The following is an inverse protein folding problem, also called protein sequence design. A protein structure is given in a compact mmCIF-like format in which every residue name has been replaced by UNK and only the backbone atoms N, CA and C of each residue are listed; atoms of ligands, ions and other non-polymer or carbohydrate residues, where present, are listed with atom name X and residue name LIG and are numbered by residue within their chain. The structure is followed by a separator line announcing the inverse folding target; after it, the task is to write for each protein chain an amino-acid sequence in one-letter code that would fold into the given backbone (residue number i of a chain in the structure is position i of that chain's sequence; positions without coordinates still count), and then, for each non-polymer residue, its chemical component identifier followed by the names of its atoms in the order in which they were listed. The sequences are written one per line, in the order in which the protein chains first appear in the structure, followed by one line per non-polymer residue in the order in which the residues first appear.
data_IF_626324114150
#
_entry.id   IF_626324114150
#
_cell.length_a   1.000
_cell.length_b   1.000
_cell.length_c   1.000
_cell.angle_alpha   90.00
_cell.angle_beta   90.00
_cell.angle_gamma   90.00
#
_symmetry.space_group_name_H-M   'P 1'
#
loop_
_entity.id
_entity.type
_entity.pdbx_description
1 polymer ?
#
# COMPACT_ATOMS: atom_id res chain seq x y z
N UNK A 1 44.06 14.93 -5.83
CA UNK A 1 43.24 16.00 -5.34
C UNK A 1 42.33 15.24 -3.68
N UNK A 2 42.68 16.08 -2.31
CA UNK A 2 41.91 15.27 -1.67
C UNK A 2 40.33 15.18 -1.28
N UNK A 3 40.38 14.15 -1.02
CA UNK A 3 38.73 14.19 -0.72
C UNK A 3 38.03 14.95 -0.20
N UNK A 4 37.26 16.09 0.14
CA UNK A 4 37.13 16.47 0.90
C UNK A 4 35.43 15.97 1.33
N UNK A 5 35.71 14.92 2.18
CA UNK A 5 34.65 14.30 2.98
C UNK A 5 34.13 15.03 4.08
N UNK A 6 32.93 15.62 3.77
CA UNK A 6 31.72 16.54 4.98
C UNK A 6 31.77 15.31 5.95
N UNK A 7 31.96 16.05 6.85
CA UNK A 7 31.80 14.93 8.25
C UNK A 7 30.00 14.69 8.08
N UNK A 8 30.04 13.40 8.11
CA UNK A 8 28.57 12.49 8.24
C UNK A 8 27.77 13.16 9.97
N UNK A 9 26.86 14.06 9.67
CA UNK A 9 26.20 14.22 10.69
C UNK A 9 25.35 13.36 10.69
N UNK A 10 25.53 11.85 11.65
CA UNK A 10 24.43 10.92 11.55
C UNK A 10 23.13 11.38 12.38
N UNK A 11 22.91 12.64 13.26
CA UNK A 11 21.42 12.82 13.40
C UNK A 11 20.74 13.26 11.75
N UNK A 12 21.46 13.67 11.06
CA UNK A 12 20.88 14.23 9.76
C UNK A 12 20.83 12.52 8.77
N UNK A 13 21.46 11.70 8.71
CA UNK A 13 21.61 10.52 8.58
C UNK A 13 20.56 9.78 8.70
N UNK A 14 20.30 9.53 10.03
CA UNK A 14 18.87 9.38 10.49
C UNK A 14 17.86 9.56 9.86
N UNK A 15 17.61 10.53 10.10
CA UNK A 15 16.33 11.56 9.25
C UNK A 15 16.04 11.78 7.86
N UNK A 16 17.51 11.30 7.39
CA UNK A 16 17.03 11.17 6.00
C UNK A 16 16.51 9.58 5.60
N UNK A 17 17.31 8.85 5.84
CA UNK A 17 16.76 7.03 6.10
C UNK A 17 15.38 7.06 6.62
N UNK A 18 15.01 7.26 7.42
CA UNK A 18 13.40 7.76 7.56
C UNK A 18 12.75 8.66 6.87
N UNK A 19 12.91 9.32 6.25
CA UNK A 19 12.38 10.23 4.87
C UNK A 19 12.14 9.36 3.46
N UNK A 20 13.59 8.49 3.40
CA UNK A 20 13.73 7.83 2.05
C UNK A 20 12.52 6.21 2.34
N UNK A 21 12.39 5.89 3.57
CA UNK A 21 11.48 4.94 3.90
C UNK A 21 9.90 4.73 3.80
N UNK A 22 9.40 5.92 3.42
CA UNK A 22 8.12 6.69 3.78
C UNK A 22 6.99 6.02 4.87
N UNK A 23 7.87 6.31 5.82
CA UNK A 23 6.75 5.40 6.96
C UNK A 23 5.16 5.70 7.08
N UNK A 24 4.20 6.83 6.43
CA UNK A 24 3.00 7.26 6.31
C UNK A 24 2.61 5.69 5.33
N UNK A 25 3.42 5.14 4.01
CA UNK A 25 2.90 4.04 3.44
C UNK A 25 2.80 2.49 4.56
N UNK A 26 3.86 2.38 4.90
CA UNK A 26 4.52 1.35 6.07
C UNK A 26 3.16 0.88 7.28
N UNK A 27 2.74 2.34 8.04
CA UNK A 27 1.46 2.08 8.66
C UNK A 27 0.85 1.36 8.18
N UNK A 28 0.28 2.08 6.81
CA UNK A 28 -1.08 1.51 6.41
C UNK A 28 -1.22 0.21 5.85
N UNK A 29 -0.19 -0.44 5.69
CA UNK A 29 0.87 -2.11 5.06
C UNK A 29 0.38 -2.72 6.18
N UNK A 30 1.16 -2.22 7.31
CA UNK A 30 1.15 -3.25 9.02
C UNK A 30 -0.26 -2.79 9.48
N UNK A 31 -1.22 -2.33 9.40
CA UNK A 31 -2.38 -1.90 9.91
C UNK A 31 -2.76 -3.31 9.14
N UNK A 32 -2.84 -3.33 7.77
CA UNK A 32 -3.61 -4.41 7.11
C UNK A 32 -2.91 -5.78 7.23
N UNK A 33 -1.75 -6.06 7.15
CA UNK A 33 -0.91 -7.16 7.72
C UNK A 33 -1.53 -7.78 9.22
N UNK A 34 -1.68 -7.00 9.84
CA UNK A 34 -2.39 -7.57 11.46
C UNK A 34 -3.77 -7.50 11.32
N UNK A 35 -4.32 -6.99 10.56
CA UNK A 35 -6.02 -7.00 10.69
C UNK A 35 -6.29 -8.28 9.83
N UNK A 36 -5.57 -8.80 8.90
CA UNK A 36 -5.54 -10.21 8.03
C UNK A 36 -5.28 -10.89 9.15
N UNK A 37 -4.14 -10.91 10.14
CA UNK A 37 -3.59 -11.95 11.11
C UNK A 37 -4.74 -12.10 12.08
N UNK A 38 -5.63 -10.69 12.77
CA UNK A 38 -6.46 -10.75 13.75
C UNK A 38 -7.84 -11.59 13.21
N UNK A 39 -8.11 -11.22 11.56
CA UNK A 39 -9.53 -12.34 11.02
C UNK A 39 -8.86 -13.67 11.29
N UNK A 40 -7.74 -14.17 10.83
CA UNK A 40 -7.42 -15.51 10.54
C UNK A 40 -7.69 -16.11 11.74
N UNK A 41 -7.16 -15.46 12.99
CA UNK A 41 -7.30 -16.11 14.05
C UNK A 41 -8.49 -15.96 15.12
N UNK A 42 -9.50 -15.06 14.88
CA UNK A 42 -10.76 -14.53 15.88
C UNK A 42 -11.97 -15.23 14.73
N UNK A 43 -11.90 -15.91 13.34
CA UNK A 43 -12.56 -16.12 12.30
C UNK A 43 -12.11 -17.90 12.53
N UNK A 44 -11.42 -18.35 13.53
CA UNK A 44 -11.06 -19.91 13.78
C UNK A 44 -10.74 -20.90 11.86
N UNK A 45 -10.22 -19.94 11.26
CA UNK A 45 -8.92 -20.10 10.71
C UNK A 45 -7.66 -21.01 10.77
N UNK A 46 -7.77 -21.13 12.17
CA UNK A 46 -5.93 -21.60 12.04
C UNK A 46 -6.27 -21.58 13.94
N UNK A 47 -5.69 -22.86 14.65
CA UNK A 47 -5.98 -23.09 15.89
C UNK A 47 -4.29 -22.71 16.29
N UNK A 48 -3.57 -21.86 16.00
CA UNK A 48 -1.94 -21.82 16.12
C UNK A 48 -2.81 -20.39 17.12
N UNK A 49 -2.45 -19.86 18.48
CA UNK A 49 -2.64 -18.96 19.48
C UNK A 49 -1.64 -17.53 18.67
N UNK A 50 -2.33 -16.28 18.89
CA UNK A 50 -1.72 -15.23 18.85
C UNK A 50 -0.67 -14.82 19.61
N UNK A 51 1.00 -15.26 19.18
CA UNK A 51 2.00 -15.53 20.34
C UNK A 51 2.45 -13.69 20.11
N UNK A 52 3.44 -13.19 20.63
CA UNK A 52 4.10 -12.09 20.46
C UNK A 52 5.11 -11.93 20.21
N UNK A 53 5.82 -13.08 19.39
CA UNK A 53 6.76 -13.63 18.43
C UNK A 53 6.30 -13.43 16.89
N UNK A 54 4.93 -13.79 16.80
CA UNK A 54 3.64 -13.71 15.50
C UNK A 54 4.05 -12.38 15.35
N UNK A 55 3.69 -11.85 15.85
CA UNK A 55 2.88 -10.20 16.22
C UNK A 55 4.52 -9.17 15.82
N UNK A 56 5.69 -9.44 16.70
CA UNK A 56 6.71 -8.78 16.50
C UNK A 56 7.40 -9.46 15.27
N UNK A 57 7.42 -10.65 14.67
CA UNK A 57 8.31 -10.71 13.91
C UNK A 57 7.59 -10.22 12.46
N UNK A 58 5.99 -10.20 12.15
CA UNK A 58 5.60 -9.61 11.61
C UNK A 58 5.47 -8.18 11.10
N UNK A 59 5.63 -7.23 12.02
CA UNK A 59 5.47 -5.87 11.96
C UNK A 59 6.97 -5.46 12.05
N UNK A 60 8.39 -6.42 12.25
CA UNK A 60 9.64 -5.96 12.37
C UNK A 60 9.49 -6.34 10.92
N UNK A 61 9.28 -7.37 10.11
CA UNK A 61 9.36 -7.65 8.96
C UNK A 61 8.55 -7.02 7.76
N UNK A 62 7.63 -6.92 7.80
CA UNK A 62 7.11 -5.79 7.21
C UNK A 62 7.31 -4.47 7.23
N UNK A 63 7.68 -4.20 8.29
CA UNK A 63 8.19 -2.58 8.33
C UNK A 63 9.36 -2.38 7.85
N UNK A 64 10.11 -3.86 7.91
CA UNK A 64 11.84 -3.44 6.87
C UNK A 64 11.43 -3.81 5.68
N UNK A 65 10.86 -4.69 5.29
CA UNK A 65 10.70 -4.79 3.51
C UNK A 65 10.11 -3.81 3.02
N UNK A 66 9.07 -2.89 3.80
CA UNK A 66 8.00 -1.97 2.91
C UNK A 66 9.56 -0.63 3.09
N UNK A 67 9.98 -0.46 4.23
CA UNK A 67 11.35 0.55 4.23
C UNK A 67 12.07 0.35 2.81
N UNK A 68 12.65 -0.84 2.78
CA UNK A 68 13.81 -1.00 2.08
C UNK A 68 13.61 -0.89 0.56
N UNK A 69 12.15 -1.52 0.20
CA UNK A 69 11.29 -1.38 -0.60
C UNK A 69 11.63 0.35 -1.47
N UNK A 70 10.85 1.09 -0.29
CA UNK A 70 10.55 2.57 -0.46
C UNK A 70 11.94 2.97 -0.51
N UNK A 71 12.79 2.73 0.02
CA UNK A 71 14.30 3.14 -0.72
C UNK A 71 14.91 3.09 -1.71
N UNK A 72 14.41 1.86 -2.21
CA UNK A 72 15.39 1.12 -3.39
C UNK A 72 14.32 2.24 -4.64
N UNK A 73 12.99 2.62 -4.21
CA UNK A 73 12.03 3.19 -4.93
C UNK A 73 12.76 4.78 -5.02
N UNK A 74 13.24 5.53 -3.96
CA UNK A 74 13.57 6.45 -3.93
C UNK A 74 14.95 6.45 -4.65
N UNK A 75 15.94 5.58 -4.73
CA UNK A 75 17.10 5.34 -5.32
C UNK A 75 16.95 5.22 -6.76
N UNK A 76 15.94 4.47 -7.22
CA UNK A 76 15.66 4.67 -8.95
C UNK A 76 14.77 5.36 -9.36
N UNK A 77 14.50 6.21 -8.72
CA UNK A 77 13.38 7.55 -8.66
C UNK A 77 14.04 8.96 -8.72
N UNK A 78 15.30 8.96 -8.38
CA UNK A 78 15.89 10.35 -8.03
C UNK A 78 16.11 11.44 -9.04
N UNK A 79 15.81 10.86 -10.32
CA UNK A 79 16.19 11.25 -11.75
C UNK A 79 14.87 12.62 -11.94
N UNK A 80 13.29 11.27 -11.83
CA UNK A 80 11.95 12.19 -11.80
C UNK A 80 11.97 12.97 -10.13
N UNK A 81 12.14 12.40 -9.21
CA UNK A 81 11.88 13.36 -8.10
C UNK A 81 12.40 14.55 -7.90
N UNK A 82 13.55 14.87 -8.56
CA UNK A 82 13.92 16.49 -8.51
C UNK A 82 12.95 17.59 -9.55
N UNK A 83 12.32 16.79 -10.43
CA UNK A 83 10.78 17.32 -11.08
C UNK A 83 10.20 17.36 -10.30
N UNK A 84 9.82 16.89 -9.24
CA UNK A 84 8.13 17.12 -9.34
C UNK A 84 8.54 17.80 -7.57
N UNK A 85 7.35 18.62 -7.72
CA UNK A 85 7.22 19.94 -7.05
C UNK A 85 7.27 18.79 -5.13
N UNK A 86 6.38 18.16 -5.60
CA UNK A 86 6.46 17.37 -3.68
C UNK A 86 7.75 16.63 -3.29
N UNK A 87 8.72 15.88 -4.34
CA UNK A 87 9.82 15.21 -4.08
C UNK A 87 11.10 15.74 -4.06
N UNK A 88 10.96 16.91 -5.01
CA UNK A 88 12.49 18.05 -5.24
C UNK A 88 13.42 17.85 -4.12
N UNK A 89 12.65 17.97 -2.88
CA UNK A 89 13.52 18.64 -1.65
C UNK A 89 13.42 17.19 -0.66
N UNK A 90 13.62 16.06 -1.32
CA UNK A 90 13.95 14.58 -0.54
C UNK A 90 15.65 14.46 -0.57
N UNK A 91 15.51 14.15 0.11
CA UNK A 91 17.67 13.73 0.94
C UNK A 91 18.08 12.76 -0.46
N UNK A 92 17.19 11.86 -1.00
CA UNK A 92 17.42 11.01 -2.66
C UNK A 92 17.71 11.93 -3.60
N UNK A 93 16.73 12.74 -3.68
CA UNK A 93 16.88 13.98 -4.89
C UNK A 93 17.90 14.72 -4.88
N UNK A 94 18.28 15.75 -3.61
CA UNK A 94 19.15 16.78 -3.37
C UNK A 94 20.36 16.30 -3.58
N UNK A 95 20.67 14.98 -3.16
CA UNK A 95 22.17 14.44 -2.59
C UNK A 95 22.76 14.90 -1.89
N UNK A 96 21.74 14.86 -0.63
CA UNK A 96 21.94 15.17 0.56
C UNK A 96 22.32 14.05 1.20
N UNK A 97 21.82 12.72 1.06
CA UNK A 97 21.52 11.71 1.03
C UNK A 97 22.71 10.90 -0.24
N UNK A 98 24.26 10.07 0.28
CA UNK A 98 24.41 9.27 -0.87
C UNK A 98 23.68 8.28 -1.75
N UNK A 99 23.65 8.27 -2.87
CA UNK A 99 22.48 7.18 -3.67
C UNK A 99 23.14 5.55 -3.38
N UNK A 100 24.87 5.82 -3.02
CA UNK A 100 24.65 4.29 -2.80
C UNK A 100 24.68 3.60 -1.11
N UNK A 101 24.24 4.79 -0.03
CA UNK A 101 23.69 4.73 1.18
C UNK A 101 22.60 3.89 1.04
N UNK A 102 21.26 4.98 0.13
CA UNK A 102 20.38 4.81 -0.24
C UNK A 102 20.02 2.77 -0.74
N UNK A 103 21.16 2.72 -1.52
CA UNK A 103 21.14 1.32 -2.55
C UNK A 103 21.48 0.33 -1.22
N UNK A 104 22.23 0.69 -0.31
CA UNK A 104 22.71 -0.55 0.06
C UNK A 104 21.48 -0.58 1.84
N UNK A 105 20.79 0.62 1.72
CA UNK A 105 20.18 0.54 3.27
C UNK A 105 19.36 -0.57 2.53
N UNK A 106 18.29 0.07 1.42
CA UNK A 106 17.37 -0.85 0.67
C UNK A 106 17.43 -1.98 0.61
N UNK A 107 18.90 -2.59 0.26
CA UNK A 107 18.78 -3.98 0.07
C UNK A 107 19.28 -4.92 1.78
N UNK A 108 19.99 -3.91 2.26
CA UNK A 108 20.12 -4.58 4.12
C UNK A 108 18.71 -4.89 4.45
N UNK A 109 18.08 -3.85 4.64
CA UNK A 109 16.29 -4.03 4.95
C UNK A 109 15.53 -5.24 4.87
N UNK A 110 15.41 -5.11 3.66
CA UNK A 110 14.66 -6.22 2.78
C UNK A 110 15.53 -7.66 3.45
N UNK A 111 16.74 -7.52 3.66
CA UNK A 111 17.55 -9.17 3.70
C UNK A 111 16.87 -9.16 4.73
N UNK A 112 17.46 -8.18 5.84
CA UNK A 112 17.13 -8.50 7.39
C UNK A 112 15.72 -8.78 7.86
N UNK A 113 14.46 -8.38 6.58
CA UNK A 113 12.85 -8.47 6.85
C UNK A 113 13.37 -10.24 6.32
N UNK A 114 13.29 -10.83 5.26
CA UNK A 114 13.46 -12.09 4.90
C UNK A 114 14.25 -13.20 5.97
N UNK A 115 15.35 -12.62 6.70
CA UNK A 115 15.78 -13.17 8.01
C UNK A 115 14.87 -13.57 9.07
N UNK A 116 14.06 -12.37 9.05
CA UNK A 116 13.43 -12.02 10.54
C UNK A 116 12.44 -12.74 10.39
N UNK A 117 11.35 -12.81 9.31
CA UNK A 117 9.95 -13.56 8.69
C UNK A 117 10.66 -14.66 8.85
N UNK A 118 11.63 -15.71 8.26
CA UNK A 118 12.36 -16.85 8.32
C UNK A 118 12.30 -17.81 9.47
N UNK A 119 13.25 -16.72 10.68
CA UNK A 119 12.77 -17.44 11.83
C UNK A 119 11.77 -17.24 12.73
N UNK A 120 11.20 -16.25 12.53
CA UNK A 120 10.13 -15.75 13.15
C UNK A 120 8.67 -16.29 12.97
N UNK A 121 8.81 -16.23 11.58
CA UNK A 121 7.01 -16.74 10.72
C UNK A 121 7.36 -18.21 10.31
N UNK A 122 7.09 -18.19 9.37
CA UNK A 122 7.26 -19.33 8.17
C UNK A 122 8.20 -18.97 6.53
N UNK A 123 7.97 -20.32 6.10
CA UNK A 123 8.84 -19.44 4.51
C UNK A 123 7.23 -18.98 3.73
N UNK A 124 6.40 -19.19 3.75
CA UNK A 124 5.49 -19.00 2.99
C UNK A 124 5.12 -17.37 3.06
N UNK A 125 5.17 -16.79 4.17
CA UNK A 125 4.86 -15.77 4.80
C UNK A 125 6.22 -14.70 4.82
N UNK A 126 7.50 -15.44 4.44
CA UNK A 126 8.75 -14.47 3.90
C UNK A 126 8.31 -14.40 2.38
N UNK A 127 7.85 -15.66 1.73
CA UNK A 127 7.57 -15.44 0.11
C UNK A 127 6.24 -14.36 -0.03
N UNK A 128 5.38 -13.98 0.66
CA UNK A 128 4.96 -12.99 0.43
C UNK A 128 5.44 -11.80 0.95
N UNK A 129 5.96 -11.37 1.71
CA UNK A 129 6.66 -10.27 2.15
C UNK A 129 7.84 -9.96 0.74
N UNK A 130 8.43 -10.85 0.43
CA UNK A 130 9.32 -10.59 -0.61
C UNK A 130 8.47 -10.32 -1.72
N UNK A 131 7.55 -11.19 -2.10
CA UNK A 131 6.47 -10.83 -3.16
C UNK A 131 6.40 -9.67 -3.34
N UNK A 132 5.71 -8.82 -2.37
CA UNK A 132 5.26 -7.00 -2.02
C UNK A 132 6.57 -6.76 -3.11
N UNK A 133 7.93 -6.53 -2.20
CA UNK A 133 9.37 -5.77 -2.16
C UNK A 133 9.13 -6.40 -3.84
N UNK A 134 9.44 -7.42 -4.65
CA UNK A 134 9.48 -7.46 -5.60
C UNK A 134 8.71 -6.71 -6.65
N UNK A 135 6.89 -6.37 -6.29
CA UNK A 135 6.08 -6.34 -7.33
C UNK A 135 6.04 -4.78 -7.22
N UNK A 136 6.70 -4.44 -5.86
CA UNK A 136 6.88 -2.53 -5.88
C UNK A 136 8.39 -2.07 -6.71
N UNK A 137 9.37 -2.86 -6.03
CA UNK A 137 10.69 -2.47 -6.85
C UNK A 137 10.56 -2.54 -8.37
N UNK A 138 10.71 -4.50 -8.78
CA UNK A 138 10.94 -4.48 -10.18
C UNK A 138 9.51 -4.56 -10.90
N UNK A 139 8.57 -4.97 -10.49
CA UNK A 139 7.03 -4.78 -11.57
C UNK A 139 6.87 -3.21 -11.55
N UNK A 140 6.46 -2.41 -10.63
CA UNK A 140 5.98 -1.31 -10.38
C UNK A 140 7.07 -0.17 -10.91
N UNK A 141 8.08 0.08 -10.10
CA UNK A 141 9.38 1.41 -10.34
C UNK A 141 9.87 0.83 -11.58
N UNK A 142 10.84 -0.13 -12.02
CA UNK A 142 11.70 -0.39 -13.28
C UNK A 142 10.70 -0.41 -14.08
N UNK A 143 9.63 -1.53 -14.09
CA UNK A 143 9.01 -1.78 -15.00
C UNK A 143 7.97 -0.66 -15.66
N UNK A 144 7.21 -0.59 -15.14
CA UNK A 144 5.87 -0.35 -15.49
C UNK A 144 5.49 1.88 -15.44
N UNK A 145 6.29 2.13 -14.37
CA UNK A 145 5.82 3.40 -13.57
C UNK A 145 6.19 4.40 -14.73
N UNK A 146 7.56 3.82 -15.54
CA UNK A 146 7.52 5.17 -17.01
C UNK A 146 7.07 4.21 -17.97
N UNK A 147 6.88 3.91 -17.91
CA UNK A 147 6.21 2.89 -19.45
C UNK A 147 4.46 2.99 -19.85
N UNK A 148 3.80 2.61 -18.79
CA UNK A 148 2.18 2.25 -19.22
C UNK A 148 1.72 3.37 -18.22
N UNK A 149 0.45 3.57 -18.28
CA UNK A 149 -0.78 3.77 -17.69
C UNK A 149 -1.45 2.87 -16.91
N UNK A 150 -1.20 1.60 -16.86
CA UNK A 150 -1.07 -0.09 -16.10
C UNK A 150 -0.28 0.03 -15.11
N UNK A 151 0.65 0.58 -14.65
CA UNK A 151 1.73 0.78 -13.58
C UNK A 151 1.00 0.56 -12.46
N UNK A 152 0.18 1.45 -11.96
CA UNK A 152 -0.74 1.50 -10.72
C UNK A 152 -1.63 0.27 -10.69
N UNK A 153 -2.35 -0.42 -11.74
CA UNK A 153 -3.35 -1.29 -11.59
C UNK A 153 -2.77 -2.78 -11.47
N UNK A 154 -1.60 -2.90 -12.28
CA UNK A 154 -0.36 -3.90 -11.97
C UNK A 154 0.48 -3.98 -10.69
N UNK A 155 0.77 -2.58 -10.50
CA UNK A 155 1.62 -2.44 -9.34
C UNK A 155 1.31 -2.67 -7.87
N UNK A 156 -0.25 -2.35 -7.99
CA UNK A 156 -1.30 -2.28 -6.70
C UNK A 156 -1.52 -3.58 -6.16
N UNK A 157 -0.63 -4.70 -6.86
CA UNK A 157 -0.74 -5.79 -6.07
C UNK A 157 0.24 -5.99 -4.68
N UNK A 158 1.51 -5.24 -4.94
CA UNK A 158 2.20 -4.70 -3.68
C UNK A 158 1.65 -4.67 -2.77
N UNK A 159 0.94 -3.67 -2.64
CA UNK A 159 -0.22 -3.68 -1.03
C UNK A 159 -0.73 -5.04 -0.60
N UNK A 160 -1.47 -5.80 -2.01
CA UNK A 160 -2.17 -7.02 -1.70
C UNK A 160 -0.81 -8.00 -0.67
N UNK A 161 -0.12 -8.20 -1.06
CA UNK A 161 1.10 -8.92 0.08
C UNK A 161 1.00 -8.62 1.00
N UNK A 162 0.79 -7.16 1.42
CA UNK A 162 0.48 -7.27 3.24
C UNK A 162 -0.54 -7.93 3.67
N UNK A 163 -1.96 -7.91 3.23
CA UNK A 163 -3.19 -9.01 3.45
C UNK A 163 -2.75 -10.37 3.66
N UNK A 164 -1.87 -10.78 2.25
CA UNK A 164 -1.42 -12.50 2.44
C UNK A 164 -0.52 -12.74 3.58
N UNK A 165 0.82 -11.60 3.56
CA UNK A 165 1.53 -11.75 4.98
C UNK A 165 0.91 -11.70 5.89
N UNK A 166 0.41 -11.07 6.88
CA UNK A 166 -1.10 -11.16 7.36
C UNK A 166 -1.46 -12.56 8.03
N UNK A 167 -2.25 -13.00 6.86
CA UNK A 167 -2.73 -14.19 6.56
C UNK A 167 -2.11 -15.36 7.34
N UNK A 168 -0.47 -15.37 6.54
CA UNK A 168 -0.45 -16.67 6.55
C UNK A 168 0.85 -16.85 7.54
N UNK A 169 1.18 -15.77 8.16
CA UNK A 169 2.24 -15.32 9.29
C UNK A 169 1.60 -16.06 10.74
N UNK A 170 -0.05 -16.43 10.59
CA UNK A 170 -0.66 -17.40 11.71
C UNK A 170 -1.04 -18.62 11.13
N UNK A 171 -1.50 -18.41 9.93
CA UNK A 171 -2.28 -19.71 9.42
C UNK A 171 -1.22 -20.63 8.59
N UNK A 172 0.05 -20.29 8.18
CA UNK A 172 0.76 -21.16 7.46
C UNK A 172 0.02 -21.68 5.96
N UNK A 173 -0.35 -20.84 5.29
CA UNK A 173 -1.50 -21.41 4.33
C UNK A 173 -2.21 -20.26 3.27
N UNK A 174 -2.50 -19.92 2.64
CA UNK A 174 -3.50 -18.99 1.72
C UNK A 174 -4.57 -19.94 1.50
N UNK A 175 -6.18 -19.30 1.71
CA UNK A 175 -6.91 -19.89 1.64
C UNK A 175 -7.78 -18.96 0.83
N UNK A 176 -8.99 -19.18 0.09
CA UNK A 176 -9.94 -18.30 -0.22
C UNK A 176 -10.33 -16.61 0.21
N UNK A 177 -10.51 -16.97 1.83
CA UNK A 177 -10.86 -15.08 2.71
C UNK A 177 -9.17 -14.08 2.29
N UNK A 178 -8.27 -15.40 2.70
CA UNK A 178 -6.67 -14.32 2.67
C UNK A 178 -6.80 -13.80 0.85
N UNK A 179 -7.17 -14.63 -0.06
CA UNK A 179 -7.18 -14.13 -1.41
C UNK A 179 -8.10 -12.94 -1.70
N UNK A 180 -9.48 -12.97 -0.92
CA UNK A 180 -10.16 -11.99 -1.12
C UNK A 180 -9.95 -11.05 -0.52
N UNK A 181 -9.05 -10.82 0.68
CA UNK A 181 -8.72 -9.32 1.64
C UNK A 181 -7.48 -8.99 0.44
N UNK A 182 -7.00 -9.62 -0.20
CA UNK A 182 -5.42 -9.38 -0.68
C UNK A 182 -6.12 -9.29 -1.88
N UNK A 183 -7.16 -9.00 -2.69
CA UNK A 183 -8.20 -8.82 -3.81
C UNK A 183 -8.82 -7.24 -3.84
N UNK A 184 -9.23 -7.52 -2.54
CA UNK A 184 -9.96 -5.93 -2.09
C UNK A 184 -8.65 -4.92 -1.80
N UNK A 185 -7.67 -5.10 -1.71
CA UNK A 185 -6.70 -4.01 -1.63
C UNK A 185 -5.94 -4.19 -3.04
N UNK A 186 -5.95 -5.23 -3.82
CA UNK A 186 -5.76 -4.48 -5.27
C UNK A 186 -6.80 -3.92 -6.07
N UNK A 187 -8.25 -4.49 -5.85
CA UNK A 187 -8.94 -3.44 -6.41
C UNK A 187 -9.01 -2.22 -5.94
N UNK A 188 -8.77 -1.89 -4.50
CA UNK A 188 -8.85 -0.46 -4.21
C UNK A 188 -7.94 0.23 -4.32
N UNK A 189 -7.02 0.28 -4.63
CA UNK A 189 -5.84 0.93 -5.33
C UNK A 189 -5.61 1.89 -6.83
N UNK A 190 -6.22 0.99 -7.29
CA UNK A 190 -6.24 2.47 -8.30
C UNK A 190 -7.18 3.38 -8.34
N UNK A 191 -8.40 3.27 -7.76
CA UNK A 191 -9.42 4.41 -7.50
C UNK A 191 -8.50 5.56 -5.99
N UNK A 192 -7.41 5.00 -5.76
CA UNK A 192 -6.90 5.87 -4.61
C UNK A 192 -6.22 6.20 -5.26
N UNK A 193 -4.90 5.60 -5.87
CA UNK A 193 -3.45 6.17 -6.64
C UNK A 193 -4.60 6.78 -7.99
N UNK A 194 -5.58 7.30 -8.45
CA UNK A 194 -5.91 7.54 -9.92
C UNK A 194 -5.82 9.21 -9.26
N UNK A 195 -7.05 9.54 -7.93
CA UNK A 195 -7.30 10.87 -6.91
C UNK A 195 -6.11 11.33 -6.68
N UNK A 196 -4.96 10.63 -6.13
CA UNK A 196 -3.90 11.51 -6.23
C UNK A 196 -3.22 11.80 -7.54
N UNK A 197 -3.24 11.23 -8.53
CA UNK A 197 -2.90 11.18 -9.60
C UNK A 197 -3.32 12.97 -10.27
N UNK A 198 -4.41 12.73 -10.12
CA UNK A 198 -5.50 13.92 -10.53
C UNK A 198 -4.89 15.27 -9.46
N UNK A 199 -4.78 14.83 -8.40
CA UNK A 199 -4.21 16.17 -7.20
C UNK A 199 -2.94 16.19 -7.63
N UNK A 200 -2.27 15.69 -8.10
CA UNK A 200 -0.86 15.77 -8.89
C UNK A 200 -0.19 15.72 -10.20
N UNK A 201 -1.20 15.78 -10.88
CA UNK A 201 -1.30 15.64 -12.80
C UNK A 201 -0.04 16.92 -13.20
N UNK A 202 0.02 17.99 -12.54
CA UNK A 202 0.86 18.72 -13.05
C UNK A 202 2.33 17.89 -12.65
N UNK A 203 2.62 17.53 -11.83
CA UNK A 203 3.89 16.91 -11.02
C UNK A 203 4.42 15.93 -11.77
N UNK A 204 3.19 14.94 -12.46
CA UNK A 204 3.44 14.07 -13.00
C UNK A 204 3.77 14.34 -14.42
N UNK A 205 3.16 15.34 -14.81
CA UNK A 205 3.17 16.16 -16.49
C UNK A 205 5.09 16.18 -16.50
N UNK A 206 5.45 17.01 -15.53
CA UNK A 206 6.53 17.71 -15.78
C UNK A 206 7.81 16.29 -15.77
N UNK A 207 7.43 15.32 -14.53
CA UNK A 207 8.56 14.21 -14.44
C UNK A 207 8.30 13.58 -15.82
N UNK A 208 7.32 13.46 -17.03
CA UNK A 208 7.16 12.64 -17.84
C UNK A 208 6.51 11.54 -17.87
N UNK A 209 6.36 11.37 -16.38
CA UNK A 209 5.48 10.15 -15.67
C UNK A 209 4.33 9.63 -16.34
N UNK A 210 3.66 8.56 -17.10
CA UNK A 210 2.62 8.19 -17.96
C UNK A 210 1.18 8.08 -16.69
N UNK A 211 1.08 8.77 -15.90
CA UNK A 211 0.12 8.67 -14.87
C UNK A 211 -1.44 8.67 -15.71
N UNK A 212 -2.36 7.88 -15.31
CA UNK A 212 -3.51 8.19 -16.11
C UNK A 212 -3.86 9.27 -16.41
N UNK A 213 -3.91 10.51 -15.69
CA UNK A 213 -4.85 11.91 -15.91
C UNK A 213 -3.60 12.20 -16.91
N UNK A 214 -2.37 11.78 -17.01
CA UNK A 214 -1.35 12.75 -17.11
C UNK A 214 -1.95 12.09 -19.32
N UNK A 215 -2.13 11.03 -19.81
CA UNK A 215 -2.55 10.30 -20.72
C UNK A 215 -3.52 10.97 -21.08
N UNK A 216 -4.66 10.42 -20.43
CA UNK A 216 -6.24 10.43 -21.11
C UNK A 216 -6.74 11.67 -21.02
N UNK A 217 -6.19 12.46 -19.98
CA UNK A 217 -7.18 13.64 -19.17
C UNK A 217 -8.17 13.58 -18.06
N UNK A 218 -7.93 14.37 -17.41
CA UNK A 218 -8.73 14.84 -16.06
C UNK A 218 -10.05 14.21 -15.91
N UNK A 219 -10.82 14.21 -16.88
CA UNK A 219 -12.27 14.07 -17.05
C UNK A 219 -12.42 12.12 -17.77
N UNK A 220 -11.52 11.89 -18.32
CA UNK A 220 -11.57 9.95 -18.42
C UNK A 220 -11.00 9.54 -17.10
N UNK A 221 -10.13 9.99 -16.69
CA UNK A 221 -9.48 9.33 -15.22
C UNK A 221 -10.18 9.38 -14.55
N UNK A 222 -11.16 10.99 -14.08
CA UNK A 222 -11.77 10.60 -13.05
C UNK A 222 -13.34 9.45 -13.39
N UNK A 223 -13.47 9.06 -14.57
CA UNK A 223 -14.69 8.39 -15.40
C UNK A 223 -13.87 6.71 -14.79
N UNK A 224 -12.52 6.91 -14.80
CA UNK A 224 -11.65 5.45 -14.54
C UNK A 224 -11.79 5.44 -13.24
N UNK A 225 -11.74 6.30 -12.41
CA UNK A 225 -11.60 6.24 -10.83
C UNK A 225 -13.12 5.73 -10.57
N UNK A 226 -14.44 5.95 -10.94
CA UNK A 226 -15.81 5.46 -10.35
C UNK A 226 -16.03 4.34 -11.07
N UNK A 227 -15.44 4.41 -11.88
CA UNK A 227 -16.20 2.67 -12.85
C UNK A 227 -15.04 1.75 -12.06
N UNK A 228 -13.68 1.97 -11.36
CA UNK A 228 -13.31 0.95 -10.25
C UNK A 228 -13.94 1.14 -9.14
N UNK A 229 -14.65 2.52 -8.72
CA UNK A 229 -14.96 2.29 -7.27
C UNK A 229 -16.64 1.75 -7.44
N UNK A 230 -17.07 1.60 -8.01
CA UNK A 230 -18.33 0.97 -8.73
C UNK A 230 -17.84 -0.46 -8.91
N UNK A 231 -16.85 -1.17 -9.09
CA UNK A 231 -16.38 -2.50 -9.24
C UNK A 231 -15.89 -2.65 -7.86
N UNK A 232 -14.95 -2.10 -7.00
CA UNK A 232 -14.44 -2.20 -5.71
C UNK A 232 -16.03 -2.28 -4.36
N UNK A 233 -17.18 -1.70 -4.60
CA UNK A 233 -18.01 -1.81 -3.97
C UNK A 233 -18.74 -2.95 -3.77
N UNK A 234 -19.58 -3.48 -4.30
CA UNK A 234 -19.70 -4.59 -4.87
C UNK A 234 -19.02 -5.88 -4.32
N UNK A 235 -17.58 -6.00 -4.79
CA UNK A 235 -16.71 -6.55 -4.42
C UNK A 235 -16.09 -6.75 -2.90
N UNK A 236 -16.52 -5.52 -2.46
CA UNK A 236 -16.31 -5.59 -1.10
C UNK A 236 -17.60 -6.56 0.03
N UNK A 237 -18.73 -6.54 -0.54
CA UNK A 237 -19.53 -7.63 -0.20
C UNK A 237 -19.75 -8.44 -0.01
N UNK A 238 -18.71 -9.05 -1.24
CA UNK A 238 -18.66 -10.78 -1.30
C UNK A 238 -18.13 -11.46 -0.01
N UNK A 239 -17.57 -10.81 1.17
CA UNK A 239 -17.74 -11.40 2.80
C UNK A 239 -18.84 -11.64 2.82
N UNK A 240 -19.75 -11.04 3.04
CA UNK A 240 -21.37 -11.21 3.18
C UNK A 240 -21.53 -12.82 2.97
N UNK A 241 -21.45 -13.24 1.55
CA UNK A 241 -21.84 -15.11 0.89
C UNK A 241 -20.27 -16.02 1.68
N UNK A 242 -19.56 -15.50 2.36
CA UNK A 242 -18.71 -16.06 3.61
C UNK A 242 -18.93 -16.56 4.35
N UNK A 243 -20.08 -16.16 4.66
CA UNK A 243 -20.87 -16.56 5.83
C UNK A 243 -20.05 -14.48 7.12
N UNK A 244 -20.09 -13.76 6.80
CA UNK A 244 -20.11 -12.38 7.33
C UNK A 244 -21.43 -11.83 7.53
N UNK A 245 -21.57 -11.29 8.79
CA UNK A 245 -22.98 -10.82 9.14
C UNK A 245 -23.35 -9.47 8.87
N UNK A 246 -24.10 -8.96 9.91
CA UNK A 246 -24.78 -7.94 9.26
C UNK A 246 -23.74 -6.66 10.24
N UNK A 247 -22.94 -6.92 10.66
CA UNK A 247 -21.90 -5.91 11.54
C UNK A 247 -21.11 -5.48 10.05
N UNK A 248 -20.67 -6.51 9.26
CA UNK A 248 -20.13 -6.40 8.36
C UNK A 248 -20.62 -5.44 7.42
N UNK A 249 -22.05 -6.33 6.98
CA UNK A 249 -22.87 -5.93 5.86
C UNK A 249 -23.09 -3.95 6.12
N UNK A 250 -23.35 -3.54 6.70
CA UNK A 250 -24.04 -2.23 7.20
C UNK A 250 -22.53 -1.29 7.04
N UNK A 251 -21.46 -1.42 7.86
CA UNK A 251 -20.62 -0.55 7.77
C UNK A 251 -19.95 -0.73 5.95
N UNK A 252 -19.71 -1.73 5.26
CA UNK A 252 -19.48 -1.88 4.27
C UNK A 252 -20.42 -0.80 3.43
N UNK A 253 -21.65 -0.97 3.27
CA UNK A 253 -22.89 -0.09 2.22
C UNK A 253 -22.25 1.39 2.92
N UNK A 254 -22.74 1.71 4.42
CA UNK A 254 -22.20 3.05 4.62
C UNK A 254 -20.82 3.56 3.97
N UNK A 255 -19.93 3.12 4.29
CA UNK A 255 -18.35 3.52 4.13
C UNK A 255 -18.46 3.23 2.62
N UNK A 256 -19.20 2.15 1.53
CA UNK A 256 -18.79 2.25 0.39
C UNK A 256 -19.98 3.22 -0.09
N UNK A 257 -21.03 3.61 -0.26
CA UNK A 257 -22.00 4.95 -0.25
C UNK A 257 -21.28 6.32 -0.31
N UNK A 258 -20.10 6.39 1.05
CA UNK A 258 -19.79 7.56 1.36
C UNK A 258 -18.34 7.86 0.43
N UNK A 259 -17.68 6.71 -0.25
CA UNK A 259 -16.84 6.66 -1.36
C UNK A 259 -16.87 6.68 -2.19
N UNK A 260 -18.27 6.17 -2.59
CA UNK A 260 -18.77 6.45 -4.32
C UNK A 260 -19.18 8.26 -4.04
N UNK A 261 -20.04 8.58 -3.26
CA UNK A 261 -20.32 10.09 -3.03
C UNK A 261 -18.88 11.17 -3.26
N UNK A 262 -17.95 10.47 -2.63
CA UNK A 262 -16.72 11.54 -2.87
C UNK A 262 -16.01 11.35 -4.03
N UNK A 263 -16.39 10.44 -5.02
CA UNK A 263 -15.56 9.86 -5.97
C UNK A 263 -16.77 9.88 -7.37
N UNK A 264 -17.90 10.70 -7.40
CA UNK A 264 -18.92 11.28 -7.95
C UNK A 264 -18.84 12.70 -7.63
N UNK A 265 -18.24 13.48 -6.80
CA UNK A 265 -18.16 15.04 -6.30
C UNK A 265 -16.79 14.90 -7.50
N UNK A 266 -15.82 13.90 -7.47
CA UNK A 266 -14.54 13.90 -8.41
C UNK A 266 -14.98 13.89 -10.22
N UNK A 267 -16.06 12.64 -10.05
CA UNK A 267 -16.19 12.75 -11.86
C UNK A 267 -16.86 14.09 -12.39
N UNK A 268 -17.96 14.87 -11.08
CA UNK A 268 -18.29 16.49 -11.62
C UNK A 268 -17.20 17.20 -11.75
N UNK A 269 -16.32 17.49 -10.99
CA UNK A 269 -15.25 18.56 -10.59
C UNK A 269 -13.96 18.01 -10.78
N UNK A 270 -13.25 17.02 -12.06
CA UNK A 270 -12.33 16.80 -11.84
C UNK A 270 -11.10 17.58 -12.06
N UNK A 271 -11.14 18.53 -12.55
CA UNK A 271 -10.00 19.44 -12.43
C UNK A 271 -9.75 19.83 -10.85
N UNK A 272 -10.89 20.46 -10.37
CA UNK A 272 -10.84 20.23 -8.45
C UNK A 272 -9.66 19.81 -7.36
N UNK A 273 -9.00 20.26 -7.40
CA UNK A 273 -7.55 20.00 -6.67
C UNK A 273 -8.23 19.35 -5.09
N UNK A 274 -9.12 20.35 -4.47
CA UNK A 274 -9.71 20.09 -3.01
C UNK A 274 -10.64 19.13 -3.18
N UNK A 275 -11.24 18.93 -4.19
CA UNK A 275 -11.91 17.37 -4.57
C UNK A 275 -11.31 16.15 -4.55
N UNK A 276 -10.70 16.29 -5.62
CA UNK A 276 -9.10 15.32 -5.60
C UNK A 276 -8.61 14.72 -4.16
N UNK A 277 -8.21 15.89 -3.17
CA UNK A 277 -7.59 15.38 -2.12
C UNK A 277 -8.83 14.60 -1.27
N UNK A 278 -10.17 14.91 -1.14
CA UNK A 278 -11.17 14.69 -0.38
C UNK A 278 -10.75 13.34 -0.64
N UNK A 279 -11.13 12.68 -2.33
CA UNK A 279 -11.43 11.48 -2.31
C UNK A 279 -10.27 10.65 -2.31
N UNK A 280 -9.24 11.35 -1.96
CA UNK A 280 -7.48 10.71 -2.02
C UNK A 280 -7.74 10.53 -0.26
N UNK A 281 -7.86 11.50 0.40
CA UNK A 281 -7.67 11.11 1.74
C UNK A 281 -8.52 10.07 2.03
N UNK A 282 -9.80 10.42 1.74
CA UNK A 282 -11.43 9.32 2.21
C UNK A 282 -10.82 7.96 2.21
N UNK A 283 -10.05 7.77 0.86
CA UNK A 283 -10.01 6.35 0.01
C UNK A 283 -9.20 5.84 1.34
N UNK A 284 -8.10 6.00 1.95
CA UNK A 284 -7.27 5.15 3.45
C UNK A 284 -8.61 4.93 3.99
N UNK A 285 -9.08 5.52 5.15
CA UNK A 285 -9.82 5.56 6.11
C UNK A 285 -11.21 4.38 5.54
N UNK A 286 -11.46 4.32 4.32
CA UNK A 286 -12.46 3.44 4.29
C UNK A 286 -11.89 2.09 3.49
N UNK A 287 -10.48 1.94 3.39
CA UNK A 287 -9.84 0.57 3.28
C UNK A 287 -10.35 -0.07 4.88
N UNK A 288 -9.40 1.39 5.70
CA UNK A 288 -9.38 0.60 7.21
C UNK A 288 -10.63 0.13 7.85
N UNK A 289 -11.32 0.69 7.28
CA UNK A 289 -13.04 0.45 8.56
C UNK A 289 -13.52 -0.63 7.41
N UNK A 290 -13.22 -1.03 6.43
CA UNK A 290 -13.78 -2.81 5.90
C UNK A 290 -12.98 -3.45 6.67
N UNK A 291 -11.73 -3.52 6.80
CA UNK A 291 -10.89 -4.39 7.58
C UNK A 291 -11.41 -4.43 8.93
N UNK A 292 -11.35 -3.26 9.78
CA UNK A 292 -12.28 -3.45 10.58
C UNK A 292 -13.77 -3.86 11.22
N UNK A 293 -14.55 -3.76 10.09
CA UNK A 293 -15.51 -4.28 9.94
C UNK A 293 -15.57 -5.78 9.62
N UNK A 294 -14.74 -6.33 9.35
CA UNK A 294 -14.44 -7.29 9.55
C UNK A 294 -14.32 -8.48 10.62
N UNK A 295 -13.26 -7.55 11.46
CA UNK A 295 -13.00 -8.33 12.63
C UNK A 295 -14.28 -8.13 13.49
N UNK A 296 -14.57 -6.57 13.59
CA UNK A 296 -16.15 -6.35 14.28
C UNK A 296 -16.76 -7.76 14.63
N UNK A 297 -17.31 -8.16 13.05
CA UNK A 297 -18.27 -8.86 12.45
C UNK A 297 -18.19 -10.52 13.38
N UNK A 298 -16.61 -10.61 13.24
CA UNK A 298 -16.08 -12.04 13.52
C UNK A 298 -16.61 -11.66 15.50
N UNK A 299 -16.28 -10.45 16.14
CA UNK A 299 -16.12 -10.79 17.11
C UNK A 299 -18.10 -10.18 17.82
N UNK A 300 -18.81 -9.79 17.38
CA UNK A 300 -20.46 -9.58 17.27
C UNK A 300 -21.14 -10.83 17.05
N UNK A 301 -20.56 -11.60 15.61
CA UNK A 301 -21.24 -12.80 15.14
C UNK A 301 -22.74 -12.62 15.15
N UNK A 302 -23.55 -11.67 14.45
CA UNK A 302 -24.50 -11.60 14.12
C UNK A 302 -25.01 -11.90 12.76
N UNK A 303 -25.71 -13.11 12.56
CA UNK A 303 -25.80 -13.71 11.36
C UNK A 303 -26.97 -12.88 10.17
N UNK A 304 -26.55 -13.63 9.15
CA UNK A 304 -27.34 -12.91 7.71
C UNK A 304 -28.45 -14.30 7.34
N UNK A 305 -27.82 -15.19 7.73
CA UNK A 305 -28.50 -16.62 7.39
C UNK A 305 -28.50 -17.42 8.24
#
# INVERSE_FOLDING_TARGET
MPSNSIPINYRNLASHLIEVSKPSIIYLLDFVAISALLIASLGEYTTNPISFNIVAGLLIAGTLSSAGSAALNCYLDRDIDIKMERTKNRASATGQLSPNIILIYGIIMITIAAIVSTVFLNLLTTGMILLGSFFYVFIYTIWLKRRTTWNIVIGGFAGSAAAFAGWTAITGQLNLIAILMGTLVFIWTPSHFWALALLKDDDYTEAGIPMLPVVVGKVKAARYTIINTLLLIPFSLVFVLLGFGYVYLVISVIFGILLLYTNVKLLKNPADKKIALTAFKFSSPYLAIIFIALILDILYRIPIF
#
